data_IF_509615190047
#
_entry.id   IF_509615190047
#
_cell.length_a   1.000
_cell.length_b   1.000
_cell.length_c   1.000
_cell.angle_alpha   90.00
_cell.angle_beta   90.00
_cell.angle_gamma   90.00
#
_symmetry.space_group_name_H-M   'P 1'
#
loop_
_entity.id
_entity.type
_entity.pdbx_description
1 polymer ?
#
# COMPACT_ATOMS: atom_id res chain seq x y z
N UNK A 1 -22.51 -2.47 7.35
CA UNK A 1 -21.52 -2.40 7.79
C UNK A 1 -21.05 -1.11 6.96
N UNK A 2 -20.26 -0.12 7.85
CA UNK A 2 -19.83 0.94 7.59
C UNK A 2 -18.39 0.80 6.92
N UNK A 3 -18.14 1.95 5.96
CA UNK A 3 -16.79 2.28 5.22
C UNK A 3 -15.85 1.79 6.60
N UNK A 4 -15.56 2.85 7.52
CA UNK A 4 -14.97 2.29 8.59
C UNK A 4 -14.62 0.89 8.70
N UNK A 5 -15.30 -0.17 9.27
CA UNK A 5 -16.04 -1.43 9.64
C UNK A 5 -14.82 -1.47 8.21
N UNK A 6 -15.15 -1.62 7.10
CA UNK A 6 -14.82 -2.57 5.68
C UNK A 6 -13.31 -2.38 5.88
N UNK A 7 -12.93 -0.74 6.03
CA UNK A 7 -11.12 -0.91 5.88
C UNK A 7 -10.44 -1.42 7.21
N UNK A 8 -11.16 -2.03 8.18
CA UNK A 8 -10.50 -2.27 9.41
C UNK A 8 -10.18 -3.63 8.52
N UNK A 9 -11.63 -4.50 8.35
CA UNK A 9 -11.53 -5.46 8.26
C UNK A 9 -10.32 -6.46 7.50
N UNK A 10 -11.00 -5.14 5.94
CA UNK A 10 -9.73 -5.49 4.84
C UNK A 10 -7.83 -5.52 5.21
N UNK A 11 -7.83 -4.51 6.16
CA UNK A 11 -6.74 -4.24 6.48
C UNK A 11 -6.16 -5.44 7.49
N UNK A 12 -7.24 -5.91 7.99
CA UNK A 12 -6.77 -7.18 9.06
C UNK A 12 -6.65 -8.38 8.65
N UNK A 13 -7.46 -8.87 7.29
CA UNK A 13 -7.47 -9.95 6.07
C UNK A 13 -5.99 -9.40 5.77
N UNK A 14 -5.72 -8.29 4.69
CA UNK A 14 -4.36 -8.45 4.09
C UNK A 14 -3.59 -8.44 5.09
N UNK A 15 -3.13 -8.23 6.56
CA UNK A 15 -1.93 -8.51 7.51
C UNK A 15 -2.03 -10.32 7.75
N UNK A 16 -3.20 -10.99 8.14
CA UNK A 16 -2.89 -11.92 8.39
C UNK A 16 -2.21 -12.69 7.04
N UNK A 17 -3.11 -12.17 5.50
CA UNK A 17 -2.58 -13.18 4.17
C UNK A 17 -0.99 -13.09 4.49
N UNK A 18 -0.20 -12.10 4.85
CA UNK A 18 1.57 -11.60 4.29
C UNK A 18 2.30 -12.53 5.49
N UNK A 19 0.67 -12.51 6.84
CA UNK A 19 1.50 -13.26 7.95
C UNK A 19 1.63 -14.77 7.63
N UNK A 20 0.34 -15.27 6.73
CA UNK A 20 1.02 -16.80 6.49
C UNK A 20 1.53 -16.88 5.00
N UNK A 21 1.60 -15.85 4.10
CA UNK A 21 2.22 -16.76 2.96
C UNK A 21 2.63 -14.83 2.58
N UNK A 22 4.02 -15.00 3.26
CA UNK A 22 4.42 -13.13 3.13
C UNK A 22 5.09 -13.20 1.10
N UNK A 23 4.74 -14.10 0.55
CA UNK A 23 4.97 -14.19 -0.91
C UNK A 23 3.61 -13.34 -1.68
N UNK A 24 2.33 -13.37 -1.24
CA UNK A 24 1.58 -12.21 -1.21
C UNK A 24 1.79 -10.92 -1.40
N UNK A 25 2.83 -10.64 0.05
CA UNK A 25 2.76 -8.82 -0.52
C UNK A 25 2.91 -8.53 -1.58
N UNK A 26 4.23 -8.44 -2.56
CA UNK A 26 4.33 -7.78 -3.76
C UNK A 26 2.81 -8.09 -4.65
N UNK A 27 1.98 -9.05 -4.54
CA UNK A 27 1.06 -9.17 -5.51
C UNK A 27 -0.23 -8.64 -4.94
N UNK A 28 -0.12 -8.28 -3.74
CA UNK A 28 -1.01 -7.91 -3.02
C UNK A 28 -1.19 -5.89 -3.13
N UNK A 29 0.61 -5.98 -2.90
CA UNK A 29 0.40 -4.27 -3.62
C UNK A 29 0.70 -3.78 -4.62
N UNK A 30 0.84 -4.46 -5.64
CA UNK A 30 0.56 -4.57 -7.23
C UNK A 30 -0.49 -4.38 -7.87
N UNK A 31 -1.52 -5.03 -6.78
CA UNK A 31 -3.04 -4.81 -7.35
C UNK A 31 -3.60 -3.59 -6.77
N UNK A 32 -3.22 -3.37 -5.32
CA UNK A 32 -3.58 -2.20 -4.84
C UNK A 32 -3.74 -0.72 -5.60
N UNK A 33 -1.84 -0.67 -5.77
CA UNK A 33 -1.57 0.57 -6.43
C UNK A 33 -2.34 0.60 -8.07
N UNK A 34 -2.55 -0.96 -8.69
CA UNK A 34 -3.16 -0.90 -10.27
C UNK A 34 -4.58 -0.17 -10.22
N UNK A 35 -4.95 -0.52 -9.20
CA UNK A 35 -6.59 0.45 -8.62
C UNK A 35 -6.86 1.93 -8.39
N UNK A 36 -5.34 2.42 -8.02
CA UNK A 36 -5.43 3.79 -7.52
C UNK A 36 -5.58 4.67 -8.68
N UNK A 37 -5.68 5.45 -7.98
CA UNK A 37 -6.18 7.03 -8.83
C UNK A 37 -4.44 7.97 -8.41
N UNK A 38 -4.65 9.13 -9.71
CA UNK A 38 -3.20 10.00 -9.50
C UNK A 38 -3.15 9.99 -8.05
N UNK A 39 -4.06 10.59 -7.28
CA UNK A 39 -4.45 11.82 -6.34
C UNK A 39 -3.87 10.30 -5.45
N UNK A 40 -4.04 9.33 -5.67
CA UNK A 40 -4.56 8.50 -4.76
C UNK A 40 -2.35 7.92 -4.75
N UNK A 41 -1.72 7.88 -5.47
CA UNK A 41 -0.50 7.55 -5.68
C UNK A 41 0.43 8.75 -4.88
N UNK A 42 0.25 9.95 -5.66
CA UNK A 42 0.45 11.01 -4.93
C UNK A 42 0.60 10.89 -3.58
N UNK A 43 -0.50 10.90 -2.72
CA UNK A 43 -0.66 10.51 -1.29
C UNK A 43 0.29 9.58 -0.56
N UNK A 44 0.09 8.48 -1.52
CA UNK A 44 1.25 7.14 -1.43
C UNK A 44 3.00 7.18 -0.92
N UNK A 45 2.75 7.86 -2.02
CA UNK A 45 4.04 8.59 -2.27
C UNK A 45 4.83 9.77 -1.22
N UNK A 46 3.67 10.29 -0.82
CA UNK A 46 4.15 11.33 0.23
C UNK A 46 4.42 10.47 1.67
N UNK A 47 3.20 9.42 1.74
CA UNK A 47 2.98 8.96 2.99
C UNK A 47 4.76 7.81 2.89
N UNK A 48 4.92 7.36 1.88
CA UNK A 48 6.24 6.89 2.32
C UNK A 48 7.49 7.07 2.35
N UNK A 49 7.32 8.57 2.08
CA UNK A 49 8.32 9.43 1.74
C UNK A 49 8.65 10.23 3.46
N UNK A 50 7.57 10.58 4.13
CA UNK A 50 7.02 11.21 4.90
C UNK A 50 7.77 10.21 6.35
N UNK A 51 6.68 9.50 6.35
CA UNK A 51 6.48 8.54 7.36
C UNK A 51 7.67 7.15 7.44
N UNK A 52 8.65 7.06 6.21
CA UNK A 52 9.67 5.93 6.20
C UNK A 52 10.97 6.54 5.70
N UNK A 53 10.76 7.66 5.14
CA UNK A 53 12.22 7.95 4.69
C UNK A 53 12.98 7.30 3.76
N UNK A 54 12.15 6.54 2.80
CA UNK A 54 12.20 6.27 1.86
C UNK A 54 12.06 6.85 0.32
N UNK A 55 12.49 6.86 -0.52
CA UNK A 55 12.97 7.70 -1.76
C UNK A 55 12.18 6.44 -2.61
N UNK A 56 11.11 6.92 -3.48
CA UNK A 56 10.43 6.53 -4.01
C UNK A 56 10.37 6.64 -5.38
N UNK A 57 10.78 8.41 -5.65
CA UNK A 57 11.19 8.81 -7.24
C UNK A 57 12.16 8.55 -7.62
N UNK A 58 12.77 7.27 -7.59
CA UNK A 58 14.27 6.63 -7.62
C UNK A 58 15.20 7.59 -8.45
N UNK A 59 15.03 7.49 -8.81
CA UNK A 59 15.80 7.76 -9.49
C UNK A 59 16.40 8.15 -9.90
N UNK A 60 16.47 8.02 -10.07
CA UNK A 60 16.91 8.37 -10.30
C UNK A 60 17.92 8.49 -10.53
N UNK A 61 17.74 8.89 -10.51
CA UNK A 61 18.89 9.05 -10.09
C UNK A 61 19.86 9.71 -10.33
N UNK A 62 18.94 9.44 -10.63
CA UNK A 62 20.48 10.01 -10.85
C UNK A 62 21.13 10.01 -11.03
#
# INVERSE_FOLDING_TARGET
MNLEQRKANLIYEIASLINDDPLSAPVLVEELVDIMFDEQIDHMEDVIVNHFGVEVYGEETV
#
